data_IF_916326835895
#
_entry.id   IF_916326835895
#
_cell.length_a   1.000
_cell.length_b   1.000
_cell.length_c   1.000
_cell.angle_alpha   90.00
_cell.angle_beta   90.00
_cell.angle_gamma   90.00
#
_symmetry.space_group_name_H-M   'P 1'
#
loop_
_entity.id
_entity.type
_entity.pdbx_description
1 polymer ?
#
# COMPACT_ATOMS: atom_id res chain seq x y z
N UNK A 1 -2.67 -11.66 7.13
CA UNK A 1 -3.20 -10.77 6.65
C UNK A 1 -3.49 -9.90 8.26
N UNK A 2 -3.16 -8.81 8.52
CA UNK A 2 -4.14 -7.75 9.70
C UNK A 2 -5.12 -8.08 9.48
N UNK A 3 -6.11 -8.18 10.76
CA UNK A 3 -7.32 -8.50 10.63
C UNK A 3 -8.33 -7.10 10.31
N UNK A 4 -7.48 -6.11 10.77
CA UNK A 4 -7.66 -4.96 10.21
C UNK A 4 -8.17 -4.42 8.63
N UNK A 5 -7.36 -5.34 8.05
CA UNK A 5 -7.60 -5.25 5.93
C UNK A 5 -9.04 -6.10 5.86
N UNK A 6 -9.68 -7.25 6.82
CA UNK A 6 -10.42 -7.50 6.19
C UNK A 6 -12.09 -7.02 6.99
N UNK A 7 -12.27 -6.43 8.23
CA UNK A 7 -12.72 -5.07 8.65
C UNK A 7 -13.22 -4.11 7.65
N UNK A 8 -11.90 -3.29 7.06
CA UNK A 8 -12.58 -2.96 5.91
C UNK A 8 -13.02 -3.19 4.82
N UNK A 9 -12.54 -4.27 4.40
CA UNK A 9 -12.95 -4.78 3.39
C UNK A 9 -14.64 -5.06 3.92
N UNK A 10 -15.09 -5.86 4.53
CA UNK A 10 -16.18 -6.06 4.99
C UNK A 10 -17.56 -4.34 4.99
N UNK A 11 -16.80 -3.36 5.53
CA UNK A 11 -17.19 -2.32 5.42
C UNK A 11 -17.48 -1.96 4.17
N UNK A 12 -16.29 -1.30 3.51
CA UNK A 12 -16.75 -1.13 1.82
C UNK A 12 -17.54 -1.99 1.30
N UNK A 13 -17.73 -3.33 1.33
CA UNK A 13 -18.72 -3.75 0.60
C UNK A 13 -20.06 -3.66 1.22
N UNK A 14 -20.34 -3.58 2.13
CA UNK A 14 -21.59 -3.79 3.44
C UNK A 14 -21.93 -2.72 3.08
N UNK A 15 -21.46 -1.03 3.21
CA UNK A 15 -21.56 -0.32 3.97
C UNK A 15 -21.44 0.82 2.88
N UNK A 16 -20.82 0.76 1.76
CA UNK A 16 -20.20 1.80 0.75
C UNK A 16 -20.62 1.32 -0.41
N UNK A 17 -21.21 -0.14 -0.69
CA UNK A 17 -21.66 -0.68 -2.13
C UNK A 17 -20.61 -0.91 -2.75
N UNK A 18 -19.32 -1.21 -2.56
CA UNK A 18 -17.98 -1.51 -3.40
C UNK A 18 -18.27 -2.87 -4.03
N UNK A 19 -18.13 -3.11 -4.96
CA UNK A 19 -17.93 -4.50 -4.88
C UNK A 19 -16.49 -4.50 -4.67
N UNK A 20 -16.14 -5.92 -4.40
CA UNK A 20 -14.96 -6.58 -4.18
C UNK A 20 -13.68 -6.14 -5.29
N UNK A 21 -13.79 -6.36 -6.22
CA UNK A 21 -13.15 -5.54 -7.44
C UNK A 21 -13.16 -4.02 -7.48
N UNK A 22 -14.09 -3.14 -7.48
CA UNK A 22 -13.47 -1.85 -6.43
C UNK A 22 -12.94 -1.27 -5.29
N UNK A 23 -12.69 -2.43 -4.52
CA UNK A 23 -12.06 -2.13 -3.35
C UNK A 23 -10.87 -2.19 -3.64
N UNK A 24 -10.34 -3.55 -4.10
CA UNK A 24 -9.30 -3.63 -4.64
C UNK A 24 -8.04 -3.37 -5.58
N UNK A 25 -9.24 -2.21 -6.51
CA UNK A 25 -8.98 -0.94 -7.60
C UNK A 25 -8.71 0.31 -6.98
N UNK A 26 -8.93 0.41 -5.89
CA UNK A 26 -9.06 1.54 -5.17
C UNK A 26 -7.32 2.44 -4.85
N UNK A 27 -7.16 3.01 -5.31
CA UNK A 27 -5.86 3.85 -5.37
C UNK A 27 -5.21 4.02 -4.01
N UNK A 28 -3.96 4.75 -3.48
CA UNK A 28 -3.57 5.13 -1.81
C UNK A 28 -4.90 6.65 -1.54
N UNK A 29 -4.51 7.51 -2.62
CA UNK A 29 -5.17 8.81 -3.07
C UNK A 29 -6.82 8.28 -2.23
N UNK A 30 -6.95 7.31 -3.17
CA UNK A 30 -8.96 7.28 -2.90
C UNK A 30 -8.81 6.65 -1.29
N UNK A 31 -8.11 5.87 -1.18
CA UNK A 31 -8.21 5.12 0.27
C UNK A 31 -8.26 6.18 1.49
N UNK A 32 -7.29 7.04 1.29
CA UNK A 32 -6.94 8.38 2.17
C UNK A 32 -8.27 9.07 2.44
N UNK A 33 -8.64 9.57 0.98
CA UNK A 33 -10.13 9.85 1.14
C UNK A 33 -10.98 9.64 1.97
N UNK A 34 -11.67 7.84 1.73
CA UNK A 34 -12.29 7.58 2.77
C UNK A 34 -11.68 7.07 4.10
N UNK A 35 -10.41 7.16 4.03
CA UNK A 35 -10.28 6.97 5.75
C UNK A 35 -10.18 8.42 6.63
N UNK A 36 -10.12 9.15 5.91
CA UNK A 36 -9.39 10.77 6.74
C UNK A 36 -9.97 11.57 5.84
N UNK A 37 -11.48 11.82 5.75
CA UNK A 37 -12.49 12.89 5.02
C UNK A 37 -11.49 14.02 5.50
N UNK A 38 -10.89 14.42 6.51
CA UNK A 38 -10.47 15.94 6.86
C UNK A 38 -9.33 16.03 7.72
N UNK A 39 -8.21 15.16 7.13
CA UNK A 39 -6.81 15.04 7.91
C UNK A 39 -6.43 16.18 7.23
N UNK A 40 -5.95 16.95 8.05
CA UNK A 40 -4.85 17.94 8.00
C UNK A 40 -3.58 17.93 7.17
N UNK A 41 -3.49 17.97 6.01
CA UNK A 41 -1.91 17.61 5.27
C UNK A 41 -1.02 17.44 6.13
N UNK A 42 -0.75 18.21 7.14
CA UNK A 42 0.24 18.05 8.67
C UNK A 42 0.55 16.66 8.93
N UNK A 43 -0.34 15.23 8.28
CA UNK A 43 -0.23 14.01 8.95
C UNK A 43 0.38 13.59 7.73
N UNK A 44 0.36 13.76 6.73
CA UNK A 44 1.61 13.44 5.72
C UNK A 44 2.72 13.06 5.85
N UNK A 45 3.55 11.71 6.44
CA UNK A 45 4.89 11.48 6.52
C UNK A 45 5.45 12.45 5.30
N UNK A 46 6.18 13.60 5.98
CA UNK A 46 7.35 14.00 4.94
C UNK A 46 8.07 13.19 4.04
N UNK A 47 7.58 13.73 2.86
CA UNK A 47 8.15 13.34 1.48
C UNK A 47 10.24 13.07 2.00
N UNK A 48 10.56 14.22 2.65
CA UNK A 48 12.20 14.08 2.53
C UNK A 48 12.44 12.52 3.61
N UNK A 49 11.70 12.62 4.29
CA UNK A 49 12.14 11.37 5.44
C UNK A 49 11.53 10.36 4.98
N UNK A 50 10.92 9.63 3.96
CA UNK A 50 10.15 8.72 3.01
C UNK A 50 11.55 8.75 1.97
N UNK A 51 12.14 9.78 1.67
CA UNK A 51 13.14 9.30 0.86
C UNK A 51 14.26 8.71 1.51
N UNK A 52 14.81 9.37 2.62
CA UNK A 52 16.04 9.21 3.41
C UNK A 52 15.67 7.60 3.86
N UNK A 53 14.23 7.26 4.40
CA UNK A 53 13.98 5.81 4.97
C UNK A 53 14.30 4.83 3.46
N UNK A 54 13.88 5.36 2.26
CA UNK A 54 14.26 4.50 1.22
C UNK A 54 15.50 4.41 0.28
N UNK A 55 15.73 5.52 0.74
CA UNK A 55 17.62 5.04 0.90
C UNK A 55 18.83 4.90 1.74
N UNK A 56 17.67 4.51 2.75
CA UNK A 56 18.36 3.34 4.02
C UNK A 56 18.16 2.23 3.78
N UNK A 57 17.11 1.78 2.91
CA UNK A 57 16.55 0.33 2.78
C UNK A 57 16.49 0.18 1.89
N UNK A 58 17.57 -0.03 0.62
CA UNK A 58 17.25 -0.09 -0.90
C UNK A 58 16.47 -1.79 -0.88
N UNK A 59 15.87 -1.43 -2.04
CA UNK A 59 15.25 -2.83 -2.78
C UNK A 59 16.36 -3.72 -3.14
N UNK A 60 16.29 -5.09 -2.45
CA UNK A 60 17.25 -5.95 -2.89
C UNK A 60 16.71 -6.49 -3.90
N UNK A 61 16.85 -6.00 -5.36
CA UNK A 61 16.99 -6.71 -6.60
C UNK A 61 17.70 -8.04 -6.36
N UNK A 62 17.09 -8.88 -6.09
CA UNK A 62 17.77 -10.51 -6.27
C UNK A 62 18.13 -10.86 -8.00
N UNK A 63 19.29 -10.32 -8.23
CA UNK A 63 19.94 -10.72 -9.63
C UNK A 63 19.86 -11.69 -9.23
N UNK A 64 19.51 -12.67 -9.95
CA UNK A 64 19.33 -14.37 -10.03
C UNK A 64 20.41 -14.72 -11.18
N UNK A 65 22.17 -14.03 -10.77
CA UNK A 65 23.12 -14.29 -11.64
C UNK A 65 23.29 -16.24 -11.68
N UNK A 66 23.22 -16.60 -12.82
CA UNK A 66 23.48 -17.86 -13.59
C UNK A 66 23.63 -18.95 -12.70
N UNK A 67 22.62 -19.72 -13.20
CA UNK A 67 22.71 -20.97 -13.33
C UNK A 67 23.76 -21.70 -14.38
N UNK A 68 24.77 -21.90 -13.28
CA UNK A 68 25.99 -22.60 -14.06
C UNK A 68 25.66 -24.07 -14.55
N UNK A 69 24.81 -24.03 -16.45
CA UNK A 69 25.11 -25.54 -16.80
C UNK A 69 26.76 -25.50 -17.79
N UNK A 70 27.42 -26.35 -16.89
CA UNK A 70 28.63 -27.56 -17.94
C UNK A 70 29.50 -28.01 -16.32
N UNK A 71 29.38 -29.36 -16.57
CA UNK A 71 29.13 -30.08 -17.69
C UNK A 71 29.65 -31.55 -16.62
#
# INVERSE_FOLDING_TARGET
MSGRWAEWFAFAVRHLGLTPGQFWALSLSEWRALAYPAAPVSDLPDPAALRALAARFPDRISTMKGIDHAG
#
